data_IF_220740831922
#
_entry.id   IF_220740831922
#
_cell.length_a   1.000
_cell.length_b   1.000
_cell.length_c   1.000
_cell.angle_alpha   90.00
_cell.angle_beta   90.00
_cell.angle_gamma   90.00
#
_symmetry.space_group_name_H-M   'P 1'
#
loop_
_entity.id
_entity.type
_entity.pdbx_description
1 polymer ?
#
# COMPACT_ATOMS: atom_id res chain seq x y z
N UNK A 1 59.09 -0.39 -17.26
CA UNK A 1 58.61 -1.44 -17.83
C UNK A 1 58.23 -2.59 -16.98
N UNK A 2 56.80 -3.17 -17.35
CA UNK A 2 55.82 -3.35 -15.81
C UNK A 2 56.08 -4.73 -15.29
N UNK A 3 54.67 -4.27 -13.84
CA UNK A 3 54.22 -5.47 -13.57
C UNK A 3 53.21 -4.86 -12.77
N UNK A 4 52.05 -4.23 -13.37
CA UNK A 4 50.68 -4.28 -12.86
C UNK A 4 49.74 -5.53 -11.74
N UNK A 5 49.24 -4.98 -10.62
CA UNK A 5 48.00 -5.81 -10.49
C UNK A 5 48.19 -6.81 -9.76
N UNK A 6 47.60 -6.99 -8.56
CA UNK A 6 46.77 -7.96 -7.83
C UNK A 6 46.45 -7.79 -6.62
N UNK A 7 45.30 -6.49 -6.44
CA UNK A 7 44.47 -6.50 -5.54
C UNK A 7 43.33 -5.70 -5.71
N UNK A 8 42.11 -6.55 -6.59
CA UNK A 8 40.62 -6.23 -6.61
C UNK A 8 40.33 -7.65 -7.52
N UNK A 9 39.87 -8.65 -6.80
CA UNK A 9 39.11 -9.45 -7.48
C UNK A 9 38.16 -10.47 -6.17
N UNK A 10 38.74 -11.05 -5.23
CA UNK A 10 37.97 -11.75 -4.43
C UNK A 10 37.23 -10.97 -3.95
N UNK A 11 36.93 -9.47 -3.54
CA UNK A 11 35.53 -8.64 -2.58
C UNK A 11 34.56 -8.35 -3.46
N UNK A 12 35.07 -8.44 -5.10
CA UNK A 12 33.45 -8.41 -5.76
C UNK A 12 33.64 -9.84 -5.97
N UNK A 13 33.99 -10.83 -6.48
CA UNK A 13 32.81 -12.13 -6.29
C UNK A 13 32.66 -12.46 -5.27
N UNK A 14 32.17 -12.50 -4.38
CA UNK A 14 31.64 -12.65 -2.70
C UNK A 14 30.50 -12.02 -2.92
N UNK A 15 30.41 -10.90 -3.05
CA UNK A 15 29.14 -10.04 -3.27
C UNK A 15 28.00 -10.57 -4.45
N UNK A 16 28.89 -10.61 -5.50
CA UNK A 16 27.90 -11.38 -6.78
C UNK A 16 27.66 -12.98 -6.26
N UNK A 17 28.66 -13.62 -5.78
CA UNK A 17 27.94 -14.75 -5.36
C UNK A 17 26.53 -15.15 -4.53
N UNK A 18 26.73 -14.26 -3.67
CA UNK A 18 25.64 -14.37 -2.34
C UNK A 18 24.59 -13.59 -3.06
N UNK A 19 24.37 -12.75 -4.01
CA UNK A 19 23.59 -12.13 -4.54
C UNK A 19 22.45 -13.12 -5.74
N UNK A 20 23.48 -13.76 -6.62
CA UNK A 20 22.99 -14.80 -6.97
C UNK A 20 22.64 -16.02 -6.35
N UNK A 21 22.40 -16.41 -5.46
CA UNK A 21 22.38 -16.80 -4.80
C UNK A 21 20.71 -16.97 -4.04
N UNK A 22 20.79 -15.39 -3.33
CA UNK A 22 19.56 -14.71 -3.07
C UNK A 22 18.39 -14.91 -4.25
N UNK A 23 19.32 -14.58 -5.70
CA UNK A 23 17.95 -14.10 -6.80
C UNK A 23 17.41 -15.65 -7.08
N UNK A 24 18.53 -16.78 -6.90
CA UNK A 24 17.73 -18.38 -7.17
C UNK A 24 16.94 -18.43 -6.19
N UNK A 25 17.01 -18.48 -4.56
CA UNK A 25 16.19 -18.41 -3.61
C UNK A 25 14.91 -17.80 -3.97
N UNK A 26 15.22 -16.75 -4.69
CA UNK A 26 13.71 -15.77 -4.51
C UNK A 26 12.93 -16.60 -5.95
N UNK A 27 13.99 -16.68 -7.14
CA UNK A 27 12.95 -17.55 -8.13
C UNK A 27 12.28 -19.14 -8.09
N UNK A 28 13.14 -19.43 -7.05
CA UNK A 28 12.36 -21.14 -6.21
C UNK A 28 11.27 -20.77 -5.34
N UNK A 29 11.41 -19.59 -4.47
CA UNK A 29 10.23 -19.22 -3.62
C UNK A 29 8.60 -18.92 -4.92
N UNK A 30 9.13 -17.57 -5.87
CA UNK A 30 8.08 -17.03 -6.53
C UNK A 30 7.58 -18.43 -7.86
N UNK A 31 8.15 -19.87 -7.64
CA UNK A 31 7.74 -21.03 -8.33
C UNK A 31 6.63 -20.94 -7.54
N UNK A 32 6.30 -20.89 -6.43
CA UNK A 32 5.43 -21.91 -5.52
C UNK A 32 3.57 -21.62 -5.96
N UNK A 33 3.20 -20.57 -6.69
CA UNK A 33 2.26 -20.16 -6.78
C UNK A 33 1.45 -20.80 -8.16
N UNK A 34 2.86 -21.63 -9.39
CA UNK A 34 2.76 -22.28 -10.08
C UNK A 34 2.57 -24.04 -10.12
N UNK A 35 3.25 -24.06 -8.75
CA UNK A 35 3.59 -25.39 -8.24
C UNK A 35 1.93 -25.71 -7.67
N UNK A 36 1.00 -24.76 -7.02
CA UNK A 36 0.11 -24.52 -6.16
C UNK A 36 -0.74 -24.34 -7.57
N UNK A 37 -0.94 -23.85 -8.40
CA UNK A 37 -2.49 -23.70 -9.38
C UNK A 37 -1.88 -24.89 -10.52
N UNK A 38 -0.92 -25.18 -10.69
CA UNK A 38 -0.91 -26.74 -11.39
C UNK A 38 -1.25 -27.73 -10.57
N UNK A 39 -1.31 -27.98 -9.11
CA UNK A 39 -1.62 -29.09 -8.47
C UNK A 39 -3.31 -28.97 -8.76
N UNK A 40 -3.76 -27.61 -8.73
CA UNK A 40 -5.60 -27.67 -8.17
C UNK A 40 -6.11 -27.39 -9.31
N UNK A 41 -5.25 -27.22 -10.51
CA UNK A 41 -6.00 -28.08 -11.96
C UNK A 41 -5.92 -29.25 -12.37
N UNK A 42 -4.87 -29.54 -11.92
CA UNK A 42 -4.68 -31.50 -12.04
C UNK A 42 -5.74 -32.00 -11.47
N UNK A 43 -6.56 -31.38 -9.99
CA UNK A 43 -7.52 -31.88 -8.93
C UNK A 43 -8.79 -31.70 -9.63
N UNK A 44 -9.22 -30.59 -10.66
CA UNK A 44 -10.65 -29.81 -10.92
C UNK A 44 -10.62 -30.98 -12.14
N UNK A 45 -9.39 -30.79 -13.12
CA UNK A 45 -9.62 -31.83 -14.20
C UNK A 45 -10.04 -33.12 -14.50
N UNK A 46 -9.69 -33.57 -13.12
CA UNK A 46 -9.29 -35.12 -12.48
C UNK A 46 -8.19 -36.27 -12.98
N UNK A 47 -7.50 -34.96 -13.23
CA UNK A 47 -6.16 -35.81 -14.25
C UNK A 47 -4.94 -35.77 -12.44
N UNK A 48 -5.32 -36.28 -11.09
CA UNK A 48 -4.63 -35.53 -10.41
C UNK A 48 -4.41 -37.10 -9.58
N UNK A 49 -4.40 -38.24 -10.67
CA UNK A 49 -4.46 -39.44 -9.75
C UNK A 49 -4.66 -40.13 -8.30
N UNK A 50 -6.13 -39.59 -8.19
CA UNK A 50 -6.86 -39.63 -7.08
C UNK A 50 -6.45 -39.07 -6.44
N UNK A 51 -5.53 -37.77 -6.28
CA UNK A 51 -5.79 -36.67 -5.38
C UNK A 51 -6.68 -35.47 -5.11
N UNK A 52 -7.21 -35.03 -4.19
CA UNK A 52 -8.56 -34.22 -4.25
C UNK A 52 -8.19 -32.97 -3.84
N UNK A 53 -9.08 -31.88 -3.53
CA UNK A 53 -8.80 -30.59 -2.22
C UNK A 53 -7.98 -30.87 -1.45
N UNK A 54 -7.71 -31.34 -0.75
CA UNK A 54 -7.29 -32.10 0.79
C UNK A 54 -6.19 -32.36 0.11
N UNK A 55 -5.20 -32.91 -1.20
CA UNK A 55 -3.94 -32.50 -1.20
C UNK A 55 -3.56 -30.89 -1.68
N UNK A 56 -4.44 -30.21 -2.50
CA UNK A 56 -4.12 -28.74 -2.84
C UNK A 56 -3.80 -28.08 -1.33
N UNK A 57 -5.05 -28.19 -0.27
CA UNK A 57 -4.81 -27.81 1.25
C UNK A 57 -3.71 -28.22 1.89
N UNK A 58 -2.83 -29.35 1.93
CA UNK A 58 -1.86 -29.43 2.79
C UNK A 58 -0.47 -29.46 2.10
N UNK A 59 -0.31 -28.83 0.48
CA UNK A 59 0.92 -27.94 0.08
C UNK A 59 0.53 -26.75 -0.10
N UNK A 60 -0.81 -26.11 0.09
CA UNK A 60 -0.59 -24.90 0.84
C UNK A 60 -0.46 -24.21 2.44
N UNK A 61 -0.94 -25.19 3.22
CA UNK A 61 -0.43 -25.51 4.70
C UNK A 61 0.62 -25.70 4.94
N UNK A 62 1.88 -25.98 3.85
CA UNK A 62 3.69 -26.10 3.39
C UNK A 62 3.77 -24.74 2.86
N UNK A 63 3.39 -24.14 1.95
CA UNK A 63 4.00 -23.34 0.84
C UNK A 63 4.11 -22.24 1.51
N UNK A 64 2.66 -21.82 2.60
CA UNK A 64 2.33 -20.60 2.84
C UNK A 64 3.16 -19.79 3.90
N UNK A 65 3.39 -21.13 4.81
CA UNK A 65 4.01 -20.51 6.18
C UNK A 65 5.54 -20.68 5.58
N UNK A 66 6.32 -21.38 4.51
CA UNK A 66 7.56 -21.19 4.14
C UNK A 66 7.73 -19.56 3.13
N UNK A 67 7.07 -19.80 2.63
CA UNK A 67 7.18 -17.99 1.89
C UNK A 67 7.21 -16.82 3.03
N UNK A 68 6.14 -16.85 4.13
CA UNK A 68 6.24 -16.26 5.28
C UNK A 68 6.89 -15.90 6.07
N UNK A 69 7.70 -16.94 6.22
CA UNK A 69 9.33 -17.30 7.30
C UNK A 69 10.58 -16.56 6.22
N UNK A 70 10.42 -16.93 5.07
CA UNK A 70 11.59 -16.63 3.91
C UNK A 70 11.75 -14.82 4.04
N UNK A 71 9.97 -14.14 3.59
CA UNK A 71 9.86 -13.23 4.00
C UNK A 71 10.30 -12.30 5.73
N UNK A 72 10.18 -12.75 6.35
CA UNK A 72 10.75 -12.57 7.75
C UNK A 72 12.43 -12.49 7.93
N UNK A 73 12.82 -13.49 7.01
CA UNK A 73 14.39 -12.88 6.57
C UNK A 73 14.95 -12.29 5.76
N UNK A 74 14.45 -11.82 4.70
CA UNK A 74 14.91 -11.14 3.36
C UNK A 74 14.69 -9.74 4.12
N UNK A 75 16.04 -9.20 3.84
CA UNK A 75 16.37 -7.55 3.74
C UNK A 75 16.19 -7.04 2.90
N UNK A 76 15.80 -7.32 1.14
CA UNK A 76 16.19 -6.48 0.11
C UNK A 76 14.43 -6.66 -0.74
N UNK A 77 13.96 -5.18 -0.76
CA UNK A 77 13.22 -4.76 -0.53
C UNK A 77 12.47 -5.91 -1.88
N UNK A 78 13.07 -5.79 -3.16
CA UNK A 78 12.82 -6.12 -4.27
C UNK A 78 12.08 -7.55 -4.56
N UNK A 79 13.07 -8.28 -3.70
CA UNK A 79 12.41 -9.93 -3.23
C UNK A 79 11.64 -10.04 -2.28
N UNK A 80 11.64 -9.32 -1.10
CA UNK A 80 10.47 -9.01 -0.33
C UNK A 80 9.30 -8.92 -1.06
N UNK A 81 8.99 -7.81 -2.11
CA UNK A 81 8.37 -7.07 -3.15
C UNK A 81 7.43 -9.01 -4.14
N UNK A 82 8.66 -9.64 -4.28
CA UNK A 82 8.64 -10.51 -5.43
C UNK A 82 7.86 -11.62 -4.49
N UNK A 83 7.92 -11.77 -3.25
CA UNK A 83 7.76 -13.23 -2.09
C UNK A 83 6.52 -12.82 -1.81
N UNK A 84 5.81 -11.45 -2.05
CA UNK A 84 4.50 -10.98 -1.70
C UNK A 84 3.78 -11.34 -2.78
N UNK A 85 3.97 -11.20 -3.92
CA UNK A 85 3.36 -11.05 -5.07
C UNK A 85 2.80 -13.01 -5.09
N UNK A 86 4.13 -13.32 -5.09
CA UNK A 86 4.11 -14.99 -4.51
C UNK A 86 3.03 -15.54 -3.45
N UNK A 87 3.24 -14.97 -2.76
CA UNK A 87 2.24 -14.85 -1.98
C UNK A 87 0.47 -14.70 -1.39
N UNK A 88 0.38 -13.80 -2.29
CA UNK A 88 -0.64 -13.39 -2.94
C UNK A 88 -1.29 -14.66 -3.65
N UNK A 89 -0.34 -14.82 -5.11
CA UNK A 89 -1.19 -15.62 -6.03
C UNK A 89 -1.51 -17.15 -5.67
N UNK A 90 -0.93 -17.35 -4.28
CA UNK A 90 -0.82 -18.72 -3.88
C UNK A 90 -2.31 -18.47 -2.78
N UNK A 91 -2.45 -18.02 -2.52
CA UNK A 91 -3.79 -17.33 -1.31
C UNK A 91 -4.90 -17.41 -2.81
N UNK A 92 -4.96 -16.84 -3.75
CA UNK A 92 -5.87 -16.87 -4.69
C UNK A 92 -5.86 -17.90 -5.19
N UNK A 93 -4.94 -18.89 -5.63
CA UNK A 93 -4.98 -19.33 -6.26
C UNK A 93 -5.62 -21.03 -5.19
N UNK A 94 -5.80 -20.84 -4.09
CA UNK A 94 -6.05 -21.92 -3.09
C UNK A 94 -7.59 -21.60 -2.66
N UNK A 95 -8.29 -20.54 -2.94
CA UNK A 95 -8.49 -19.85 -2.67
C UNK A 95 -8.83 -20.00 -0.91
N UNK A 96 -8.07 -19.44 -0.35
CA UNK A 96 -7.48 -19.62 1.11
C UNK A 96 -8.50 -18.22 1.87
N UNK A 97 -9.60 -18.64 2.17
CA UNK A 97 -10.08 -17.83 2.88
C UNK A 97 -9.40 -17.43 4.29
N UNK A 98 -8.08 -16.78 4.74
CA UNK A 98 -6.98 -16.78 5.30
C UNK A 98 -7.95 -16.29 6.65
N UNK A 99 -8.18 -17.26 7.75
CA UNK A 99 -8.82 -16.45 8.92
C UNK A 99 -7.58 -15.81 9.23
N UNK A 100 -8.06 -14.64 9.27
CA UNK A 100 -7.40 -13.50 9.28
C UNK A 100 -6.32 -13.61 10.73
N UNK A 101 -6.77 -14.19 11.40
CA UNK A 101 -5.90 -14.29 12.94
C UNK A 101 -4.50 -14.84 13.04
N UNK A 102 -4.48 -16.13 11.63
CA UNK A 102 -3.15 -16.29 11.80
C UNK A 102 -1.98 -15.74 10.95
N UNK A 103 -2.33 -14.93 9.65
CA UNK A 103 -1.28 -13.45 9.64
C UNK A 103 -1.04 -12.24 10.21
N UNK A 104 -2.28 -12.34 10.77
CA UNK A 104 -2.67 -11.42 12.21
C UNK A 104 -1.62 -11.53 13.24
N UNK A 105 -1.55 -13.21 13.69
CA UNK A 105 -0.50 -13.40 14.92
C UNK A 105 0.96 -13.56 14.34
N UNK A 106 0.94 -13.54 13.04
CA UNK A 106 2.26 -13.62 12.15
C UNK A 106 2.94 -12.03 12.39
N UNK A 107 2.08 -10.70 11.78
CA UNK A 107 2.39 -9.55 11.75
C UNK A 107 2.28 -8.70 13.23
N UNK A 108 1.63 -9.01 13.87
CA UNK A 108 1.83 -8.21 15.39
C UNK A 108 3.07 -9.20 16.20
N UNK A 109 3.42 -10.39 15.79
CA UNK A 109 5.12 -10.72 16.33
C UNK A 109 5.70 -9.92 15.70
N UNK A 110 6.17 -10.01 14.70
CA UNK A 110 6.79 -9.10 13.32
C UNK A 110 6.72 -7.56 13.70
N UNK A 111 5.89 -6.42 14.16
CA UNK A 111 5.84 -5.90 14.49
C UNK A 111 5.80 -5.13 16.22
N UNK A 112 5.42 -5.82 16.58
CA UNK A 112 6.09 -5.94 17.88
C UNK A 112 7.31 -5.70 18.36
N UNK A 113 8.13 -6.55 17.85
CA UNK A 113 9.75 -6.46 18.13
C UNK A 113 10.10 -5.39 17.71
N UNK A 114 9.61 -4.72 16.59
CA UNK A 114 10.53 -3.39 16.22
C UNK A 114 9.94 -2.23 17.05
N UNK A 115 8.80 -2.05 17.25
CA UNK A 115 7.78 -1.04 18.31
C UNK A 115 8.33 -0.80 19.22
N UNK A 116 8.61 -1.94 19.95
CA UNK A 116 9.49 -1.97 21.30
C UNK A 116 10.48 -1.59 21.17
N UNK A 117 11.63 -1.68 20.20
CA UNK A 117 12.42 -1.25 19.94
C UNK A 117 12.79 0.34 19.51
N UNK A 118 11.52 1.02 18.99
CA UNK A 118 11.34 2.10 18.76
C UNK A 118 11.15 2.85 19.59
N UNK A 119 10.67 2.22 20.43
CA UNK A 119 10.12 3.01 21.64
C UNK A 119 11.03 3.01 22.80
N UNK A 120 11.82 2.63 22.72
CA UNK A 120 13.10 2.32 23.60
C UNK A 120 14.45 3.21 23.03
N UNK A 121 14.55 3.00 21.29
CA UNK A 121 15.11 4.33 20.76
C UNK A 121 14.49 5.40 21.00
N UNK A 122 13.42 6.10 20.62
CA UNK A 122 12.89 7.05 20.92
C UNK A 122 13.16 7.85 22.22
N UNK A 123 13.25 7.23 23.51
CA UNK A 123 13.56 7.68 24.82
C UNK A 123 14.82 7.69 25.08
N UNK A 124 16.21 7.42 23.94
CA UNK A 124 17.25 7.51 24.01
C UNK A 124 17.83 8.87 23.28
N UNK A 125 16.71 9.23 22.08
CA UNK A 125 17.60 10.12 21.36
C UNK A 125 17.24 11.73 22.71
N UNK A 126 16.16 11.60 23.17
CA UNK A 126 16.06 13.08 23.83
C UNK A 126 17.32 13.24 25.03
N UNK A 127 18.01 12.56 25.41
CA UNK A 127 19.05 12.50 26.68
C UNK A 127 20.70 12.43 25.26
N UNK A 128 20.78 12.49 24.39
CA UNK A 128 22.29 12.97 23.80
C UNK A 128 22.23 13.16 22.60
N UNK A 129 22.19 14.72 22.76
CA UNK A 129 22.64 15.44 21.45
C UNK A 129 23.87 16.01 21.80
N UNK A 130 25.10 15.15 20.92
CA UNK A 130 26.45 15.87 20.65
C UNK A 130 27.29 14.63 19.79
N UNK A 131 27.94 15.13 18.47
CA UNK A 131 28.80 14.32 17.53
C UNK A 131 28.22 13.41 16.83
N UNK A 132 28.05 13.76 15.93
CA UNK A 132 27.82 13.26 14.43
C UNK A 132 28.82 11.94 14.07
N UNK A 133 28.55 11.01 13.74
CA UNK A 133 29.24 10.34 12.18
C UNK A 133 28.42 9.52 11.31
N UNK A 134 28.79 9.46 10.03
CA UNK A 134 28.28 8.62 9.32
C UNK A 134 27.74 6.77 9.07
N UNK A 135 27.36 6.59 10.19
CA UNK A 135 27.17 5.31 10.84
C UNK A 135 25.35 4.85 10.49
N UNK A 136 24.33 6.34 10.74
CA UNK A 136 23.07 6.26 10.86
C UNK A 136 21.87 5.48 9.42
N UNK A 137 23.13 5.81 8.19
CA UNK A 137 22.29 5.55 6.86
C UNK A 137 21.66 4.50 6.47
N UNK A 138 22.46 3.21 6.93
CA UNK A 138 22.14 2.24 6.31
C UNK A 138 20.69 1.46 7.80
N UNK A 139 20.91 2.06 8.77
CA UNK A 139 19.92 1.22 9.55
C UNK A 139 18.72 2.43 9.71
N UNK A 140 18.00 3.46 9.29
CA UNK A 140 17.47 4.30 8.79
C UNK A 140 16.74 3.86 7.78
N UNK A 141 17.56 3.27 6.61
CA UNK A 141 16.94 2.85 5.13
C UNK A 141 16.41 1.64 5.45
N UNK A 142 17.06 0.70 6.23
CA UNK A 142 16.39 -0.44 6.54
C UNK A 142 14.94 -0.59 7.17
N UNK A 143 14.83 0.77 8.83
CA UNK A 143 13.81 0.19 9.33
C UNK A 143 12.96 1.39 8.58
N UNK A 144 13.36 2.21 7.82
CA UNK A 144 12.39 2.77 6.37
C UNK A 144 11.43 1.50 5.03
N UNK A 145 12.08 0.98 5.03
CA UNK A 145 11.99 -0.82 4.39
C UNK A 145 11.23 -1.36 4.58
N UNK A 146 11.76 -1.99 6.08
CA UNK A 146 10.63 -2.84 6.53
C UNK A 146 9.12 -2.07 7.12
N UNK A 147 9.06 -0.61 7.20
CA UNK A 147 8.23 0.35 7.33
C UNK A 147 6.95 0.73 5.99
N UNK A 148 7.75 0.00 4.77
CA UNK A 148 7.35 0.13 3.81
C UNK A 148 6.18 -0.80 3.70
N UNK A 149 6.98 -2.62 3.61
CA UNK A 149 6.73 -3.42 3.56
C UNK A 149 5.10 -3.67 4.42
N UNK A 150 5.28 -3.18 5.38
CA UNK A 150 4.15 -3.38 6.50
C UNK A 150 2.94 -2.85 5.61
N UNK A 151 2.96 -1.29 5.36
CA UNK A 151 1.65 -0.41 4.55
C UNK A 151 1.91 -1.31 3.41
N UNK A 152 2.48 -1.99 2.60
CA UNK A 152 1.89 -2.55 1.44
C UNK A 152 1.32 -3.31 2.00
N UNK A 153 1.46 -4.48 2.58
CA UNK A 153 0.64 -5.69 3.11
C UNK A 153 -0.46 -5.59 3.63
N UNK A 154 -0.48 -4.45 4.90
CA UNK A 154 -1.46 -3.83 4.93
C UNK A 154 -2.69 -3.21 3.95
N UNK A 155 -2.40 -2.80 3.26
CA UNK A 155 -3.30 -2.61 1.67
C UNK A 155 -3.86 -3.31 0.93
N UNK A 156 -2.86 -4.13 0.41
CA UNK A 156 -3.50 -5.54 0.12
C UNK A 156 -4.47 -6.23 1.31
N UNK A 157 -4.14 -6.35 2.49
CA UNK A 157 -5.23 -6.73 3.20
C UNK A 157 -6.18 -6.51 3.41
N UNK A 158 -6.36 -4.75 3.81
CA UNK A 158 -7.49 -3.96 3.75
C UNK A 158 -8.68 -4.29 2.96
N UNK A 159 -7.79 -4.11 1.28
CA UNK A 159 -8.42 -3.92 0.32
C UNK A 159 -9.40 -5.40 -0.16
N UNK A 160 -8.64 -6.45 0.12
CA UNK A 160 -8.81 -7.73 -0.53
C UNK A 160 -9.29 -8.34 0.91
N UNK A 161 -9.13 -8.29 1.96
CA UNK A 161 -9.67 -9.31 3.50
C UNK A 161 -10.68 -8.16 3.75
N UNK A 162 -11.26 -7.07 3.22
CA UNK A 162 -12.49 -6.34 3.75
C UNK A 162 -12.82 -6.64 5.44
N UNK A 163 -13.99 -6.99 5.62
CA UNK A 163 -14.61 -7.01 6.26
C UNK A 163 -13.83 -7.83 7.41
N UNK A 164 -12.53 -8.63 7.35
CA UNK A 164 -11.91 -9.63 8.12
C UNK A 164 -10.62 -9.12 8.37
N UNK A 165 -10.51 -7.64 7.81
CA UNK A 165 -9.64 -6.71 8.30
C UNK A 165 -10.05 -5.84 8.95
N UNK A 166 -11.14 -5.72 9.22
CA UNK A 166 -11.61 -4.16 10.52
C UNK A 166 -11.18 -4.18 12.14
N UNK A 167 -10.66 -6.05 12.52
CA UNK A 167 -10.05 -6.32 13.53
C UNK A 167 -8.52 -5.56 13.65
N UNK A 168 -8.11 -5.14 12.97
CA UNK A 168 -6.66 -4.84 12.61
C UNK A 168 -6.61 -3.51 12.82
N UNK A 169 -7.62 -2.43 11.86
CA UNK A 169 -7.68 -1.44 11.99
C UNK A 169 -7.50 0.03 13.40
N UNK A 170 -7.65 -0.45 14.36
CA UNK A 170 -7.01 0.03 15.59
C UNK A 170 -5.84 -0.26 16.31
N UNK A 171 -5.19 -0.93 15.22
CA UNK A 171 -3.66 -1.08 15.52
C UNK A 171 -2.80 -0.32 14.40
N UNK A 172 -2.97 -0.24 13.09
CA UNK A 172 -2.62 0.01 12.01
C UNK A 172 -2.84 1.38 11.38
N UNK A 173 -4.32 1.93 11.88
CA UNK A 173 -4.55 3.11 11.07
C UNK A 173 -3.82 4.23 12.26
N UNK A 174 -3.57 4.27 13.32
CA UNK A 174 -2.38 5.44 13.70
C UNK A 174 -1.24 5.47 13.17
N UNK A 175 -0.87 4.56 12.75
CA UNK A 175 0.47 4.00 12.25
C UNK A 175 0.69 4.55 10.86
N UNK A 176 -0.05 4.04 10.00
CA UNK A 176 -0.56 5.16 8.46
C UNK A 176 -0.42 6.32 8.78
N UNK A 177 -1.76 6.89 9.89
CA UNK A 177 -1.99 8.50 9.70
C UNK A 177 -0.69 9.13 10.40
N UNK A 178 0.11 8.34 11.29
CA UNK A 178 1.61 9.26 10.87
C UNK A 178 2.56 9.49 9.82
N UNK A 179 2.16 8.55 9.18
CA UNK A 179 3.17 8.05 7.98
C UNK A 179 2.84 8.68 6.65
N UNK A 180 1.46 9.17 6.33
CA UNK A 180 0.73 9.98 5.90
C UNK A 180 1.70 11.43 5.07
N UNK A 181 2.68 11.84 5.94
CA UNK A 181 3.73 13.27 6.15
C UNK A 181 4.93 12.77 5.92
N UNK A 182 5.64 11.45 5.58
CA UNK A 182 6.59 11.04 5.69
C UNK A 182 7.51 11.71 4.48
N UNK A 183 9.01 11.91 4.65
CA UNK A 183 9.96 12.45 3.84
C UNK A 183 9.81 11.87 2.71
N UNK A 184 9.57 10.65 2.32
CA UNK A 184 9.96 9.69 1.31
C UNK A 184 8.31 9.89 0.54
N UNK A 185 8.60 9.86 -1.17
CA UNK A 185 6.89 10.31 -1.23
C UNK A 185 6.57 8.75 -1.90
N UNK A 186 7.13 7.73 -2.21
CA UNK A 186 6.85 6.67 -2.01
C UNK A 186 6.44 5.84 -1.26
N UNK A 187 6.75 6.37 0.15
CA UNK A 187 5.79 5.80 1.70
C UNK A 187 4.98 6.84 1.54
N UNK A 188 4.78 7.68 1.26
CA UNK A 188 3.49 8.89 1.41
C UNK A 188 2.32 8.47 0.39
N UNK A 189 2.76 7.99 -0.82
CA UNK A 189 2.02 7.11 -1.72
C UNK A 189 1.35 5.85 -1.03
N UNK A 190 1.87 5.29 -1.01
CA UNK A 190 1.57 3.50 -0.08
C UNK A 190 0.79 4.01 0.77
N UNK A 191 1.39 5.09 1.92
CA UNK A 191 0.27 5.22 2.98
C UNK A 191 -0.91 6.39 2.92
N UNK A 192 -1.24 6.85 1.62
CA UNK A 192 -2.58 7.67 1.89
C UNK A 192 -3.25 6.64 0.66
N UNK A 193 -2.78 5.90 -0.31
CA UNK A 193 -3.80 5.27 -0.47
C UNK A 193 -4.44 3.68 0.48
N UNK A 194 -3.57 3.42 0.90
CA UNK A 194 -3.87 2.66 2.06
C UNK A 194 -4.95 3.46 3.27
N UNK A 195 -4.67 4.46 3.68
CA UNK A 195 -6.12 5.55 4.38
C UNK A 195 -7.01 5.31 3.38
N UNK A 196 -7.03 5.54 2.18
CA UNK A 196 -8.12 5.73 0.96
C UNK A 196 -8.70 4.38 1.24
N UNK A 197 -8.32 3.25 0.91
CA UNK A 197 -9.13 1.50 1.24
C UNK A 197 -9.57 1.37 2.69
N UNK A 198 -8.96 2.11 3.37
CA UNK A 198 -9.44 2.16 5.16
C UNK A 198 -10.67 2.79 5.02
N UNK A 199 -10.86 3.87 4.70
CA UNK A 199 -12.12 4.90 4.54
C UNK A 199 -13.11 4.38 3.27
N UNK A 200 -12.92 3.54 2.23
CA UNK A 200 -13.64 2.42 1.64
C UNK A 200 -14.36 1.57 2.43
N UNK A 201 -13.09 0.24 3.17
CA UNK A 201 -13.62 -0.73 3.47
C UNK A 201 -13.65 -1.14 5.04
N UNK A 202 -13.38 0.17 5.46
CA UNK A 202 -13.18 0.24 7.12
C UNK A 202 -14.58 0.37 7.86
N UNK A 203 -15.70 0.59 7.16
CA UNK A 203 -17.06 0.74 7.34
C UNK A 203 -16.81 1.69 9.09
N UNK A 204 -17.64 1.58 10.31
CA UNK A 204 -17.99 2.40 11.18
C UNK A 204 -16.56 2.40 11.77
N UNK A 205 -15.73 1.51 11.61
CA UNK A 205 -14.13 1.28 12.50
C UNK A 205 -13.39 2.62 11.99
N UNK A 206 -13.43 2.90 10.85
CA UNK A 206 -12.84 4.42 10.22
C UNK A 206 -13.35 5.77 10.94
N UNK A 207 -14.65 6.10 11.38
CA UNK A 207 -15.73 6.88 11.70
C UNK A 207 -14.32 7.84 12.96
N UNK A 208 -14.09 7.15 13.83
CA UNK A 208 -13.23 8.15 14.70
C UNK A 208 -11.82 8.90 14.47
N UNK A 209 -11.35 8.10 12.93
CA UNK A 209 -10.29 8.90 12.62
C UNK A 209 -10.41 10.06 11.80
N UNK A 210 -11.76 9.91 11.28
CA UNK A 210 -12.15 10.48 9.71
C UNK A 210 -11.34 12.20 10.02
N UNK A 211 -11.39 12.66 11.01
CA UNK A 211 -10.74 13.88 11.80
C UNK A 211 -9.31 14.01 11.58
N UNK A 212 -8.39 13.10 12.00
CA UNK A 212 -7.21 12.80 11.82
C UNK A 212 -6.91 12.95 10.43
N UNK A 213 -7.71 11.80 9.59
CA UNK A 213 -7.04 11.31 8.10
C UNK A 213 -7.50 12.56 7.08
N UNK A 214 -8.92 13.66 7.38
CA UNK A 214 -8.94 14.95 6.99
C UNK A 214 -7.72 15.85 7.47
N UNK A 215 -7.11 16.05 8.53
CA UNK A 215 -5.95 16.99 8.91
C UNK A 215 -4.49 16.24 8.49
N UNK A 216 -4.49 14.91 8.25
CA UNK A 216 -3.29 14.33 7.62
C UNK A 216 -3.50 14.52 6.04
N UNK A 217 -4.12 14.43 5.23
CA UNK A 217 -4.04 14.60 3.80
C UNK A 217 -4.55 16.29 3.39
N UNK A 218 -5.32 16.87 3.88
CA UNK A 218 -5.08 18.33 3.99
C UNK A 218 -3.54 18.99 4.22
N UNK A 219 -2.35 18.78 5.07
CA UNK A 219 -0.88 18.64 5.09
C UNK A 219 -0.13 18.98 3.74
N UNK A 220 -0.95 17.24 3.04
CA UNK A 220 0.38 16.95 1.78
C UNK A 220 -0.58 17.61 0.58
N UNK A 221 -1.81 17.82 0.58
CA UNK A 221 -2.78 18.98 -0.27
C UNK A 221 -1.82 20.31 -0.60
N UNK A 222 -2.04 20.61 1.20
CA UNK A 222 -1.25 22.30 0.84
C UNK A 222 0.36 22.18 0.67
N UNK A 223 1.19 21.52 0.54
CA UNK A 223 2.32 21.12 0.20
C UNK A 223 2.64 22.18 -0.68
N UNK A 224 3.67 22.99 -0.65
CA UNK A 224 4.26 23.85 -1.52
C UNK A 224 4.65 23.54 -2.94
N UNK A 225 4.91 22.08 -2.92
CA UNK A 225 5.76 21.33 -3.70
C UNK A 225 4.60 19.87 -4.20
N UNK A 226 3.44 20.29 -3.88
CA UNK A 226 1.97 19.11 -4.01
C UNK A 226 2.05 19.15 -5.86
N UNK A 227 2.26 19.70 -6.42
CA UNK A 227 2.05 19.51 -7.63
C UNK A 227 3.43 19.49 -8.34
N UNK A 228 4.28 19.21 -7.72
CA UNK A 228 5.41 19.04 -8.45
C UNK A 228 5.77 17.47 -9.20
N UNK A 229 6.18 17.44 -10.18
CA UNK A 229 6.41 15.93 -10.64
C UNK A 229 6.72 14.38 -9.75
N UNK A 230 7.53 14.89 -8.53
CA UNK A 230 7.80 13.91 -7.62
C UNK A 230 6.72 13.76 -7.14
N UNK A 231 5.99 14.76 -6.63
CA UNK A 231 4.38 14.49 -5.48
C UNK A 231 3.54 14.38 -5.96
N UNK A 232 3.09 14.55 -7.49
CA UNK A 232 2.28 14.40 -8.05
C UNK A 232 1.08 12.74 -7.55
N UNK A 233 2.02 12.24 -8.02
CA UNK A 233 1.08 10.48 -7.73
C UNK A 233 0.47 10.99 -6.11
N UNK A 234 1.50 11.02 -5.07
CA UNK A 234 1.04 11.71 -3.92
C UNK A 234 -0.15 12.21 -4.06
N UNK A 235 -0.63 13.49 -4.57
CA UNK A 235 -1.45 14.59 -4.48
C UNK A 235 -2.56 13.79 -5.27
N UNK A 236 -2.30 13.20 -6.22
CA UNK A 236 -3.81 12.52 -6.91
C UNK A 236 -4.58 11.17 -6.00
N UNK A 237 -3.36 10.35 -4.91
CA UNK A 237 -3.82 9.52 -4.16
C UNK A 237 -4.76 10.02 -3.30
N UNK A 238 -4.00 11.01 -2.45
CA UNK A 238 -5.06 12.17 -1.74
C UNK A 238 -6.31 12.53 -2.14
N UNK A 239 -6.12 13.01 -3.06
CA UNK A 239 -7.74 13.75 -3.69
C UNK A 239 -8.17 12.22 -3.78
N UNK A 240 -8.52 11.21 -4.44
CA UNK A 240 -8.72 9.84 -4.42
C UNK A 240 -9.39 9.40 -2.48
N UNK A 241 -8.54 9.58 -1.88
CA UNK A 241 -8.49 9.17 -0.42
C UNK A 241 -9.41 9.97 0.17
N UNK A 242 -9.76 11.53 -0.15
CA UNK A 242 -10.51 12.12 0.03
C UNK A 242 -11.85 12.05 -0.64
N UNK A 243 -11.80 11.71 -1.75
CA UNK A 243 -13.12 11.61 -2.42
C UNK A 243 -13.71 9.90 -1.71
N UNK A 244 -13.16 8.95 -1.17
CA UNK A 244 -13.75 7.80 -0.79
C UNK A 244 -14.19 8.54 0.76
N UNK A 245 -13.75 9.68 1.38
CA UNK A 245 -14.23 9.96 2.34
C UNK A 245 -15.35 10.36 2.45
N UNK A 246 -15.24 11.15 1.42
CA UNK A 246 -16.86 11.97 1.20
C UNK A 246 -17.81 10.90 0.72
N UNK A 247 -17.92 10.15 -0.12
CA UNK A 247 -18.41 9.03 0.15
C UNK A 247 -18.76 7.92 1.04
N UNK A 248 -17.55 6.96 1.58
CA UNK A 248 -18.19 6.38 2.87
C UNK A 248 -18.44 7.06 4.01
N UNK A 249 -17.60 8.13 4.73
CA UNK A 249 -18.07 8.75 5.63
C UNK A 249 -18.56 9.55 5.82
N UNK A 250 -19.86 10.46 5.14
CA UNK A 250 -20.29 11.46 4.86
C UNK A 250 -20.88 12.35 6.07
N UNK A 251 -21.47 11.47 6.42
CA UNK A 251 -22.04 11.93 8.60
C UNK A 251 -20.74 12.02 9.34
N UNK A 252 -19.91 11.48 9.32
CA UNK A 252 -18.67 11.99 10.14
C UNK A 252 -17.65 13.50 9.31
N UNK A 253 -18.19 14.01 8.92
CA UNK A 253 -17.67 15.21 7.71
C UNK A 253 -18.49 16.56 8.00
N UNK A 254 -17.55 17.41 7.76
CA UNK A 254 -18.34 18.82 7.29
C UNK A 254 -18.90 18.98 5.76
N UNK A 255 -19.47 18.00 5.18
CA UNK A 255 -19.68 17.69 3.76
C UNK A 255 -20.16 19.40 2.98
N UNK A 256 -20.73 19.80 3.74
CA UNK A 256 -20.23 21.71 2.93
C UNK A 256 -19.31 22.01 2.79
N UNK A 257 -18.19 21.72 3.41
CA UNK A 257 -16.98 22.55 3.10
C UNK A 257 -15.93 21.15 2.43
N UNK A 258 -16.27 20.26 2.45
CA UNK A 258 -15.46 18.90 2.42
C UNK A 258 -15.34 18.77 0.61
N UNK A 259 -16.84 18.65 0.48
CA UNK A 259 -17.03 18.28 -0.78
C UNK A 259 -16.82 18.91 -1.98
N UNK A 260 -16.85 20.92 -2.00
CA UNK A 260 -15.81 21.34 -2.60
C UNK A 260 -14.92 21.32 -2.84
N UNK A 261 -14.35 21.69 -1.73
CA UNK A 261 -12.99 21.54 -1.67
C UNK A 261 -11.77 20.29 -2.16
N UNK A 262 -12.65 18.97 -2.29
CA UNK A 262 -12.48 18.00 -2.88
C UNK A 262 -12.65 18.11 -4.21
N UNK A 263 -13.62 18.68 -4.79
CA UNK A 263 -14.35 19.05 -6.26
C UNK A 263 -12.86 20.45 -7.07
N UNK A 264 -12.61 21.33 -5.75
CA UNK A 264 -11.51 22.16 -6.51
C UNK A 264 -9.74 21.68 -6.68
N UNK A 265 -9.71 20.54 -6.15
CA UNK A 265 -8.71 19.83 -6.91
C UNK A 265 -8.61 18.96 -7.78
N UNK A 266 -9.65 19.17 -8.63
CA UNK A 266 -10.01 17.68 -9.60
C UNK A 266 -10.15 19.19 -11.14
N UNK A 267 -9.51 18.09 -12.11
CA UNK A 267 -9.04 17.07 -12.72
C UNK A 267 -7.65 16.38 -11.82
N UNK A 268 -7.40 15.02 -11.34
CA UNK A 268 -6.40 14.76 -11.16
C UNK A 268 -5.53 14.28 -12.24
N UNK A 269 -4.40 14.12 -12.49
CA UNK A 269 -4.26 13.61 -14.13
C UNK A 269 -2.43 12.87 -14.49
N UNK A 270 -2.08 12.81 -13.15
CA UNK A 270 -0.59 11.98 -12.55
C UNK A 270 -0.80 10.38 -12.26
N UNK A 271 -2.00 10.36 -11.70
CA UNK A 271 -2.27 8.74 -11.38
C UNK A 271 -3.43 8.74 -12.10
N UNK A 272 -3.08 7.84 -13.70
CA UNK A 272 -3.99 7.69 -13.69
C UNK A 272 -5.24 6.57 -13.50
N UNK A 273 -4.59 5.90 -12.71
CA UNK A 273 -5.88 4.73 -11.92
C UNK A 273 -6.26 5.55 -11.25
N UNK A 274 -5.84 6.11 -10.22
CA UNK A 274 -7.15 7.09 -9.30
C UNK A 274 -7.57 7.85 -10.03
N UNK A 275 -7.28 8.86 -11.01
CA UNK A 275 -7.82 9.95 -11.77
C UNK A 275 -9.36 8.68 -12.47
N UNK A 276 -9.44 7.85 -12.68
CA UNK A 276 -10.46 7.16 -13.02
C UNK A 276 -11.94 6.81 -12.08
N UNK A 277 -10.87 6.53 -10.81
CA UNK A 277 -11.90 6.70 -9.83
C UNK A 277 -12.54 7.76 -9.50
N UNK A 278 -11.92 8.59 -9.08
CA UNK A 278 -12.16 9.99 -8.96
C UNK A 278 -12.92 10.51 -9.88
N UNK A 279 -12.90 10.53 -11.20
CA UNK A 279 -13.75 10.92 -11.95
C UNK A 279 -14.75 10.40 -12.50
N UNK A 280 -15.43 9.10 -12.25
CA UNK A 280 -15.88 7.77 -12.58
C UNK A 280 -17.26 8.18 -10.86
N UNK A 281 -16.21 8.63 -9.76
CA UNK A 281 -17.24 8.97 -8.39
C UNK A 281 -17.77 10.34 -8.51
N UNK A 282 -16.59 11.43 -9.28
CA UNK A 282 -17.29 12.94 -9.42
C UNK A 282 -18.53 12.80 -10.62
N UNK A 283 -18.96 11.63 -11.63
CA UNK A 283 -19.96 11.36 -12.44
C UNK A 283 -20.92 11.20 -11.71
N UNK A 284 -20.91 9.91 -10.62
CA UNK A 284 -21.72 9.06 -9.65
C UNK A 284 -22.53 10.36 -8.90
N UNK A 285 -21.92 11.12 -8.04
CA UNK A 285 -22.12 12.50 -7.72
C UNK A 285 -23.11 13.25 -8.22
N UNK A 286 -23.10 13.55 -9.35
CA UNK A 286 -23.97 14.50 -10.40
C UNK A 286 -24.78 14.07 -10.73
N UNK A 287 -24.52 12.73 -10.88
CA UNK A 287 -26.20 11.92 -11.55
C UNK A 287 -26.97 11.87 -10.41
N UNK A 288 -26.65 11.78 -9.16
CA UNK A 288 -27.26 11.69 -7.82
C UNK A 288 -27.98 12.85 -7.10
N UNK A 289 -27.26 13.99 -7.90
CA UNK A 289 -27.79 15.32 -7.82
C UNK A 289 -27.02 15.81 -6.35
N UNK A 290 -25.90 15.45 -5.83
CA UNK A 290 -25.34 15.42 -4.27
C UNK A 290 -25.58 17.01 -4.02
N UNK A 291 -26.14 17.84 -3.31
CA UNK A 291 -26.96 18.97 -3.03
C UNK A 291 -25.46 19.61 -2.44
N UNK A 292 -24.31 19.22 -1.53
CA UNK A 292 -22.93 19.83 -1.68
C UNK A 292 -21.65 19.88 -2.42
N UNK A 293 -22.18 19.33 -3.65
CA UNK A 293 -21.38 18.86 -4.98
C UNK A 293 -21.88 20.52 -6.38
N UNK A 294 -22.80 20.37 -6.14
CA UNK A 294 -23.83 21.22 -6.79
C UNK A 294 -23.26 22.92 -6.50
N UNK A 295 -23.41 22.58 -4.89
CA UNK A 295 -23.87 24.03 -4.25
C UNK A 295 -25.19 25.10 -4.11
N UNK A 296 -25.37 25.85 -3.56
CA UNK A 296 -25.99 26.38 -3.45
C UNK A 296 -26.48 27.47 -4.87
N UNK A 297 -27.77 27.16 -5.02
CA UNK A 297 -27.60 28.13 -6.57
C UNK A 297 -26.84 27.66 -7.71
N UNK A 298 -26.54 26.12 -7.97
CA UNK A 298 -25.81 25.98 -8.65
C UNK A 298 -24.42 26.30 -8.79
N UNK A 299 -23.57 26.74 -7.87
CA UNK A 299 -22.78 27.80 -7.76
C UNK A 299 -21.30 26.84 -8.51
N UNK A 300 -21.36 25.53 -8.18
CA UNK A 300 -20.29 24.51 -8.73
C UNK A 300 -20.39 24.49 -9.83
N UNK A 301 -21.97 24.21 -10.68
CA UNK A 301 -22.07 23.90 -12.15
C UNK A 301 -20.62 24.34 -12.98
N UNK A 302 -20.59 25.39 -12.78
CA UNK A 302 -19.50 25.89 -13.90
C UNK A 302 -17.85 25.43 -13.71
N UNK A 303 -17.37 24.73 -12.65
CA UNK A 303 -16.21 23.75 -12.46
C UNK A 303 -16.54 22.47 -12.53
N UNK A 304 -17.86 21.81 -12.03
CA UNK A 304 -18.38 20.51 -12.88
C UNK A 304 -17.75 20.63 -14.30
N UNK A 305 -18.66 21.57 -15.12
CA UNK A 305 -18.40 21.31 -16.58
C UNK A 305 -17.10 21.69 -16.86
N UNK A 306 -16.23 22.54 -16.20
CA UNK A 306 -14.74 22.32 -16.63
C UNK A 306 -13.81 21.22 -16.55
N UNK A 307 -14.44 21.02 -15.20
CA UNK A 307 -13.55 19.20 -14.92
C UNK A 307 -13.99 18.68 -16.48
N UNK A 308 -15.05 18.15 -16.57
CA UNK A 308 -16.03 17.77 -17.86
C UNK A 308 -15.15 17.49 -18.94
N UNK A 309 -14.90 18.45 -19.32
CA UNK A 309 -14.51 19.20 -21.06
C UNK A 309 -12.71 18.95 -20.77
N UNK A 310 -12.04 18.96 -19.47
CA UNK A 310 -10.39 18.55 -19.32
C UNK A 310 -10.78 17.33 -19.62
N UNK A 311 -11.22 16.61 -19.08
CA UNK A 311 -11.46 14.84 -19.06
C UNK A 311 -11.91 14.16 -20.75
N UNK A 312 -12.91 14.85 -20.94
CA UNK A 312 -12.98 14.56 -22.35
C UNK A 312 -12.18 14.57 -23.50
N UNK A 313 -11.53 15.98 -23.08
CA UNK A 313 -10.42 16.83 -23.81
C UNK A 313 -9.16 15.56 -23.87
N UNK A 314 -8.98 14.82 -22.97
CA UNK A 314 -7.57 14.30 -22.65
C UNK A 314 -7.44 12.65 -23.48
N UNK A 315 -9.24 12.29 -23.92
CA UNK A 315 -9.54 11.17 -24.20
C UNK A 315 -9.40 10.05 -22.84
N UNK A 316 -9.10 8.80 -23.36
CA UNK A 316 -9.37 7.58 -22.71
C UNK A 316 -8.52 7.72 -21.54
N UNK A 317 -7.64 8.18 -21.03
CA UNK A 317 -6.38 8.52 -20.31
C UNK A 317 -7.09 8.53 -18.49
N UNK A 318 -7.93 9.75 -18.99
CA UNK A 318 -8.49 9.78 -17.70
C UNK A 318 -9.58 9.46 -17.36
N UNK A 319 -10.71 9.05 -18.29
CA UNK A 319 -11.92 8.27 -17.82
C UNK A 319 -11.77 7.11 -17.94
N UNK A 320 -13.16 6.00 -17.10
CA UNK A 320 -13.37 4.74 -17.37
C UNK A 320 -14.26 4.91 -18.78
N UNK A 321 -14.67 3.70 -19.29
CA UNK A 321 -15.13 3.36 -20.41
C UNK A 321 -16.37 3.63 -20.37
#
# INVERSE_FOLDING_TARGET
MPLRGRIASKRIGIKTSVLEEKATTCNMLCSMPELLSSAKSAVVKGQSQGRDETYVKQLSDYIIPNLVEALHKEPEVEICASMLDALNECINVCNIHLSGWKIWKFFSDFLQEDINGVGERKGKKLSTCERGTEKGRNGEEREGGVQRIAIFIFDDVAEHGREAALKYYDSFLPFLLEACNDEYPDVRHAVIYGVGVCAEFGGSVFNPLVGEALSRLDVVIRHPNALHADNIIAYDNVVSALGKICQFHRDSINAAQVVPAWLSCLPIKGDLIEAKVVHDQLCSMVERSDRELIGPNNQYLSKIVAVFAEILCAGNDLATE
#
